data_IF_017035005556
#
_entry.id   IF_017035005556
#
_cell.length_a   1.000
_cell.length_b   1.000
_cell.length_c   1.000
_cell.angle_alpha   90.00
_cell.angle_beta   90.00
_cell.angle_gamma   90.00
#
_symmetry.space_group_name_H-M   'P 1'
#
loop_
_entity.id
_entity.type
_entity.pdbx_description
1 polymer ?
#
# COMPACT_ATOMS: atom_id res chain seq x y z
N UNK A 1 -7.56 -8.45 15.49
CA UNK A 1 -6.99 -6.88 15.86
C UNK A 1 -7.69 -6.13 14.78
N UNK A 2 -7.92 -5.79 13.76
CA UNK A 2 -8.51 -4.74 12.91
C UNK A 2 -10.42 -5.34 13.24
N UNK A 3 -10.35 -6.65 13.22
CA UNK A 3 -11.66 -6.72 13.40
C UNK A 3 -12.31 -6.20 14.80
N UNK A 4 -11.59 -6.25 15.71
CA UNK A 4 -12.14 -5.96 17.18
C UNK A 4 -11.97 -4.84 17.44
N UNK A 5 -11.31 -3.77 16.47
CA UNK A 5 -11.35 -2.69 16.14
C UNK A 5 -12.81 -1.35 15.52
N UNK A 6 -13.18 -2.53 14.98
CA UNK A 6 -14.88 -2.55 14.31
C UNK A 6 -14.29 -1.39 13.35
N UNK A 7 -13.82 -1.57 12.01
CA UNK A 7 -13.24 -1.15 11.12
C UNK A 7 -14.62 -1.22 10.23
N UNK A 8 -14.44 0.11 9.37
CA UNK A 8 -15.92 -0.33 8.30
C UNK A 8 -14.91 -0.92 7.12
N UNK A 9 -14.07 -0.74 7.10
CA UNK A 9 -13.64 -1.72 5.90
C UNK A 9 -11.97 -2.06 6.25
N UNK A 10 -11.51 -3.43 5.68
CA UNK A 10 -10.17 -3.79 5.32
C UNK A 10 -9.22 -3.62 3.86
N UNK A 11 -8.32 -2.96 3.54
CA UNK A 11 -7.79 -2.87 2.19
C UNK A 11 -6.70 -3.89 2.08
N UNK A 12 -6.02 -4.37 1.30
CA UNK A 12 -4.35 -5.20 1.23
C UNK A 12 -3.82 -5.22 -0.19
N UNK A 13 -2.39 -4.29 -0.41
CA UNK A 13 -2.31 -3.87 -1.50
C UNK A 13 -1.24 -5.12 -1.77
N UNK A 14 -1.67 -5.84 -2.09
CA UNK A 14 -1.04 -7.13 -2.37
C UNK A 14 0.66 -7.81 -2.22
N UNK A 15 1.16 -8.33 -2.79
CA UNK A 15 2.09 -9.31 -2.34
C UNK A 15 2.00 -10.23 -1.90
N UNK A 16 1.03 -11.36 -1.53
CA UNK A 16 0.85 -12.26 -0.88
C UNK A 16 1.70 -13.01 -0.87
N UNK A 17 1.93 -13.45 -1.67
CA UNK A 17 3.46 -14.59 -1.77
C UNK A 17 4.90 -13.95 -1.54
N UNK A 18 6.11 -15.29 -1.33
CA UNK A 18 7.12 -14.47 -1.27
C UNK A 18 7.41 -14.23 -0.05
N UNK A 19 6.24 -14.47 0.99
CA UNK A 19 7.19 -14.18 2.47
C UNK A 19 6.87 -15.53 3.21
N UNK A 20 7.32 -15.36 4.45
CA UNK A 20 6.83 -16.37 5.72
C UNK A 20 5.70 -16.48 6.24
N UNK A 21 5.40 -18.11 6.11
CA UNK A 21 4.01 -18.41 6.66
C UNK A 21 3.31 -19.19 5.72
N UNK A 22 2.43 -19.56 5.92
CA UNK A 22 1.11 -20.05 4.78
C UNK A 22 0.44 -19.23 4.67
N UNK A 23 0.37 -19.18 3.39
CA UNK A 23 0.20 -18.43 2.18
C UNK A 23 -1.46 -18.73 1.85
N UNK A 24 -1.65 -19.82 1.94
CA UNK A 24 -3.10 -20.71 2.02
C UNK A 24 -3.97 -20.34 2.92
N UNK A 25 -3.34 -20.22 3.78
CA UNK A 25 -4.06 -19.62 5.23
C UNK A 25 -4.52 -18.25 4.94
N UNK A 26 -3.59 -17.20 4.79
CA UNK A 26 -3.17 -15.87 4.58
C UNK A 26 -4.46 -15.59 3.46
N UNK A 27 -4.63 -16.09 2.51
CA UNK A 27 -5.77 -15.88 1.65
C UNK A 27 -7.29 -16.25 2.02
N UNK A 28 -6.91 -17.51 2.94
CA UNK A 28 -8.40 -18.28 3.52
C UNK A 28 -9.05 -16.72 4.07
N UNK A 29 -7.76 -16.25 4.83
CA UNK A 29 -8.42 -15.21 6.11
C UNK A 29 -8.82 -14.09 5.36
N UNK A 30 -8.39 -13.68 4.22
CA UNK A 30 -8.19 -12.49 3.35
C UNK A 30 -9.89 -12.56 2.60
N UNK A 31 -10.06 -13.87 2.42
CA UNK A 31 -11.34 -14.06 1.32
C UNK A 31 -12.44 -14.22 2.88
N UNK A 32 -12.79 -14.58 4.10
CA UNK A 32 -13.20 -14.79 5.24
C UNK A 32 -13.75 -13.21 6.00
N UNK A 33 -12.83 -12.18 5.49
CA UNK A 33 -12.92 -11.31 6.25
C UNK A 33 -13.16 -10.10 5.14
N UNK A 34 -13.70 -10.97 3.72
CA UNK A 34 -14.18 -9.58 2.97
C UNK A 34 -12.86 -8.52 2.23
N UNK A 35 -12.00 -8.72 2.88
CA UNK A 35 -11.02 -7.50 2.40
C UNK A 35 -10.90 -7.39 0.98
N UNK A 36 -10.97 -6.32 1.11
CA UNK A 36 -10.40 -5.39 -0.60
C UNK A 36 -9.09 -5.54 -0.90
N UNK A 37 -8.05 -6.74 -1.89
CA UNK A 37 -7.09 -6.87 -2.47
C UNK A 37 -7.28 -6.66 -3.72
N UNK A 38 -6.01 -6.23 -4.16
CA UNK A 38 -5.15 -6.10 -5.05
C UNK A 38 -4.43 -6.78 -5.42
N UNK A 39 -3.64 -6.88 -6.64
CA UNK A 39 -2.85 -7.99 -6.93
C UNK A 39 -1.49 -7.30 -7.16
N UNK A 40 -0.75 -8.09 -6.34
CA UNK A 40 0.77 -7.34 -6.17
C UNK A 40 1.75 -8.14 -7.52
N UNK A 41 3.04 -7.53 -7.92
CA UNK A 41 4.37 -8.00 -8.97
C UNK A 41 3.88 -9.33 -8.32
N UNK A 42 4.66 -9.99 -6.85
CA UNK A 42 4.81 -11.15 -6.40
C UNK A 42 3.87 -12.37 -6.80
N UNK A 43 2.66 -11.86 -6.33
CA UNK A 43 1.02 -12.51 -7.39
C UNK A 43 1.26 -12.65 -8.37
N UNK A 44 1.52 -11.68 -9.15
CA UNK A 44 1.50 -11.54 -10.97
C UNK A 44 2.45 -13.25 -11.35
N UNK A 45 3.79 -12.62 -10.55
CA UNK A 45 5.24 -13.44 -10.83
C UNK A 45 4.82 -14.58 -10.91
N UNK A 46 4.32 -15.48 -9.67
CA UNK A 46 4.03 -16.80 -9.37
C UNK A 46 2.70 -17.30 -10.42
N UNK A 47 1.79 -16.58 -10.47
CA UNK A 47 1.43 -17.10 -11.74
C UNK A 47 1.58 -17.71 -13.44
N UNK A 48 2.29 -16.68 -13.53
CA UNK A 48 3.05 -16.99 -14.37
C UNK A 48 4.50 -18.02 -14.20
N UNK A 49 4.67 -18.46 -13.58
CA UNK A 49 5.42 -19.66 -13.13
C UNK A 49 7.35 -19.36 -13.25
N UNK A 50 7.47 -17.81 -12.27
CA UNK A 50 8.25 -16.74 -12.42
C UNK A 50 9.01 -16.98 -10.93
N UNK A 51 9.98 -17.68 -10.85
CA UNK A 51 10.61 -17.61 -9.21
C UNK A 51 11.24 -16.83 -8.77
N UNK A 52 11.48 -16.00 -7.78
CA UNK A 52 12.54 -15.03 -7.26
C UNK A 52 13.49 -16.29 -6.48
N UNK A 53 14.29 -15.57 -6.86
CA UNK A 53 15.81 -16.46 -5.72
C UNK A 53 15.79 -15.67 -4.22
N UNK A 54 14.47 -15.65 -3.75
CA UNK A 54 14.59 -15.42 -2.40
C UNK A 54 14.32 -16.32 -1.47
N UNK A 55 15.53 -16.76 -0.30
CA UNK A 55 15.06 -17.53 0.55
C UNK A 55 14.05 -18.08 0.81
N UNK A 56 12.58 -17.61 0.63
CA UNK A 56 11.26 -17.84 1.01
C UNK A 56 10.14 -17.43 -0.34
N UNK A 57 10.93 -17.64 -1.28
CA UNK A 57 9.86 -17.91 -2.50
C UNK A 57 8.82 -18.93 -2.77
N UNK A 58 7.55 -18.62 -3.00
CA UNK A 58 7.08 -19.38 -3.23
C UNK A 58 6.47 -20.01 -4.56
N UNK A 59 6.33 -21.35 -4.57
CA UNK A 59 5.89 -22.02 -6.45
C UNK A 59 4.70 -22.21 -6.44
N UNK A 60 4.01 -22.22 -7.13
CA UNK A 60 3.01 -22.68 -7.69
C UNK A 60 2.05 -23.56 -7.09
N UNK A 61 2.89 -24.73 -7.19
CA UNK A 61 2.68 -26.18 -6.68
C UNK A 61 2.59 -25.95 -5.15
N UNK A 62 2.73 -24.90 -4.28
CA UNK A 62 2.34 -24.70 -3.07
C UNK A 62 0.95 -24.03 -2.64
N UNK A 63 0.73 -23.41 -3.87
CA UNK A 63 -0.83 -23.14 -3.39
C UNK A 63 -1.62 -24.29 -3.22
N UNK A 64 -2.56 -24.21 -2.86
CA UNK A 64 -3.91 -25.09 -3.02
C UNK A 64 -4.95 -24.13 -4.12
N UNK A 65 -5.54 -25.31 -5.12
CA UNK A 65 -6.28 -25.04 -6.01
C UNK A 65 -7.06 -23.59 -5.80
N UNK A 66 -7.70 -23.43 -4.52
CA UNK A 66 -8.83 -22.27 -4.48
C UNK A 66 -7.80 -20.54 -4.50
N UNK A 67 -6.41 -21.06 -3.50
CA UNK A 67 -5.86 -19.89 -3.57
C UNK A 67 -5.07 -19.61 -4.53
N UNK A 68 -5.06 -20.35 -5.21
CA UNK A 68 -4.13 -19.80 -6.88
C UNK A 68 -5.44 -19.62 -7.44
N UNK A 69 -6.75 -19.78 -7.84
CA UNK A 69 -7.66 -19.35 -7.85
C UNK A 69 -8.06 -17.78 -7.76
N UNK A 70 -8.35 -17.93 -6.20
CA UNK A 70 -7.91 -16.46 -5.91
C UNK A 70 -6.98 -15.31 -6.04
N UNK A 71 -5.93 -15.71 -6.16
CA UNK A 71 -4.65 -14.62 -6.38
C UNK A 71 -5.14 -14.49 -8.22
N UNK A 72 -5.55 -14.87 -9.13
CA UNK A 72 -5.71 -14.73 -10.43
C UNK A 72 -7.21 -13.99 -10.76
N UNK A 73 -7.56 -13.85 -9.56
CA UNK A 73 -8.71 -13.13 -9.29
C UNK A 73 -8.37 -11.91 -9.11
N UNK A 74 -7.93 -11.49 -8.80
CA UNK A 74 -7.20 -10.21 -7.87
C UNK A 74 -6.93 -9.12 -8.64
N UNK A 75 -7.92 -7.98 -8.76
CA UNK A 75 -7.70 -6.81 -10.07
C UNK A 75 -6.45 -6.28 -9.61
N UNK A 76 -6.15 -5.05 -10.56
CA UNK A 76 -4.98 -4.32 -10.46
C UNK A 76 -5.43 -3.11 -9.95
N UNK A 77 -6.53 -2.65 -9.46
CA UNK A 77 -6.68 -1.56 -8.58
C UNK A 77 -8.12 -1.92 -8.29
N UNK A 78 -8.78 -1.03 -7.28
CA UNK A 78 -10.12 -1.09 -6.55
C UNK A 78 -10.45 -0.06 -5.66
N UNK A 79 -11.72 0.66 -6.62
CA UNK A 79 -11.71 2.14 -6.14
C UNK A 79 -12.98 1.91 -5.20
N UNK A 80 -13.08 2.71 -4.11
CA UNK A 80 -13.66 2.72 -2.70
C UNK A 80 -14.67 4.21 -3.11
N UNK A 81 -15.62 4.20 -2.42
CA UNK A 81 -16.35 5.44 -2.16
C UNK A 81 -16.42 5.77 -0.76
N UNK A 82 -15.58 7.16 -0.15
CA UNK A 82 -15.53 7.23 0.91
C UNK A 82 -16.12 8.32 1.60
N UNK A 83 -16.18 8.96 3.05
CA UNK A 83 -16.69 10.26 3.54
C UNK A 83 -15.68 11.15 2.81
N UNK A 84 -14.34 10.85 2.90
CA UNK A 84 -13.00 11.96 2.68
C UNK A 84 -13.45 12.18 1.04
N UNK A 85 -14.29 11.52 0.07
CA UNK A 85 -14.32 11.47 -0.81
C UNK A 85 -13.19 10.00 -1.74
N UNK A 86 -13.49 9.68 -3.22
CA UNK A 86 -12.76 8.57 -3.81
C UNK A 86 -11.35 8.26 -3.44
N UNK A 87 -11.74 7.32 -3.37
CA UNK A 87 -10.14 6.29 -2.97
C UNK A 87 -9.59 5.36 -4.08
N UNK A 88 -8.52 5.51 -4.38
CA UNK A 88 -7.60 4.40 -5.46
C UNK A 88 -7.23 3.44 -4.56
N UNK A 89 -7.22 1.99 -4.39
CA UNK A 89 -6.56 1.24 -4.25
C UNK A 89 -5.81 0.40 -5.33
N UNK A 90 -4.02 0.05 -5.11
CA UNK A 90 -3.67 -0.57 -6.01
C UNK A 90 -2.37 -0.70 -5.43
N UNK A 91 -1.24 -1.90 -6.38
CA UNK A 91 0.25 -2.21 -5.86
C UNK A 91 1.32 -1.13 -5.90
N UNK A 92 1.17 -1.02 -7.17
CA UNK A 92 2.14 0.40 -7.68
C UNK A 92 1.47 1.84 -7.99
N UNK A 93 1.25 1.96 -9.03
CA UNK A 93 0.41 2.69 -9.61
C UNK A 93 -0.41 2.66 -10.50
N UNK A 94 -2.12 2.67 -10.27
CA UNK A 94 -2.74 2.18 -11.21
C UNK A 94 -2.55 0.51 -11.37
N UNK A 95 -2.89 0.19 -12.68
CA UNK A 95 -2.74 -0.98 -13.71
C UNK A 95 -0.99 -1.15 -12.92
N UNK A 96 0.00 -0.35 -12.92
CA UNK A 96 1.67 -0.63 -12.94
C UNK A 96 2.07 -1.22 -11.85
N UNK A 97 2.24 -2.37 -11.28
CA UNK A 97 2.80 -2.98 -10.64
C UNK A 97 3.83 -3.28 -9.85
N UNK A 98 4.70 -2.74 -10.47
CA UNK A 98 5.99 -2.21 -10.41
C UNK A 98 6.69 -1.03 -10.03
N UNK A 99 5.31 0.18 -10.35
CA UNK A 99 5.78 1.41 -10.45
C UNK A 99 6.41 1.62 -9.16
N UNK A 100 7.38 2.94 -8.67
CA UNK A 100 7.43 3.46 -7.30
C UNK A 100 7.57 4.61 -7.35
N UNK A 101 7.15 5.35 -6.31
CA UNK A 101 6.97 6.80 -5.86
C UNK A 101 7.53 6.75 -4.64
N UNK A 102 8.64 8.03 -4.65
CA UNK A 102 9.32 8.15 -3.93
C UNK A 102 9.96 9.75 -4.57
N UNK A 103 9.46 10.56 -3.39
CA UNK A 103 9.82 12.56 -3.67
C UNK A 103 11.35 12.52 -3.97
N UNK A 104 11.93 11.94 -3.30
CA UNK A 104 13.49 11.74 -2.77
C UNK A 104 14.23 12.50 -1.70
N UNK A 105 15.12 12.27 -1.01
CA UNK A 105 15.84 12.45 -0.15
C UNK A 105 17.21 12.31 -0.39
N UNK A 106 18.09 13.35 0.78
CA UNK A 106 19.34 13.06 0.17
C UNK A 106 20.45 11.97 0.10
N UNK A 107 19.99 10.62 0.42
CA UNK A 107 20.49 9.48 0.14
C UNK A 107 19.24 8.65 -0.82
N UNK A 108 18.29 8.63 -1.52
CA UNK A 108 17.51 7.71 -1.83
C UNK A 108 16.96 8.88 -3.51
N UNK A 109 17.24 8.86 -4.51
CA UNK A 109 16.45 9.60 -5.31
C UNK A 109 15.33 9.74 -5.46
N UNK A 110 14.58 10.72 -6.27
CA UNK A 110 13.41 10.34 -6.36
C UNK A 110 12.71 9.02 -7.79
N UNK A 111 12.14 8.90 -7.57
CA UNK A 111 11.13 7.65 -8.10
C UNK A 111 9.87 8.57 -8.59
N UNK A 112 9.50 9.12 -10.10
CA UNK A 112 8.70 9.92 -10.68
C UNK A 112 8.16 9.10 -11.38
N UNK A 113 6.58 9.35 -11.83
CA UNK A 113 5.55 8.16 -12.72
C UNK A 113 4.30 9.34 -13.10
N UNK A 114 4.46 9.16 -14.64
CA UNK A 114 3.72 9.98 -15.68
C UNK A 114 2.23 9.34 -15.43
N UNK A 115 2.11 8.20 -15.03
CA UNK A 115 0.84 7.44 -14.31
C UNK A 115 0.32 8.34 -13.45
N UNK A 116 0.60 8.56 -12.54
CA UNK A 116 0.41 8.98 -11.12
C UNK A 116 0.17 10.60 -11.06
N UNK A 117 1.31 11.21 -12.03
CA UNK A 117 0.93 12.33 -13.10
C UNK A 117 -0.47 12.86 -13.73
N UNK A 118 -0.92 12.02 -14.80
CA UNK A 118 -2.20 11.52 -15.28
C UNK A 118 -3.35 11.42 -14.35
N UNK A 119 -3.17 10.69 -12.94
CA UNK A 119 -4.28 10.01 -12.29
C UNK A 119 -4.27 11.58 -11.56
N UNK A 120 -3.22 12.51 -10.83
CA UNK A 120 -3.64 13.57 -10.10
C UNK A 120 -4.64 14.45 -11.34
N UNK A 121 -3.60 14.80 -11.97
CA UNK A 121 -4.03 15.84 -13.59
C UNK A 121 -5.92 15.19 -13.68
N UNK A 122 -6.30 14.30 -13.59
CA UNK A 122 -7.71 13.67 -13.73
C UNK A 122 -8.57 14.27 -12.74
N UNK A 123 -7.77 14.76 -11.02
CA UNK A 123 -8.82 15.07 -9.94
C UNK A 123 -9.30 14.49 -9.65
N UNK A 124 -9.57 12.95 -9.95
CA UNK A 124 -11.21 11.72 -9.69
C UNK A 124 -10.58 11.19 -8.20
N UNK A 125 -9.76 11.63 -7.47
CA UNK A 125 -9.19 10.98 -6.41
C UNK A 125 -8.70 11.83 -5.56
N UNK A 126 -9.29 11.69 -4.06
CA UNK A 126 -8.79 12.44 -2.88
C UNK A 126 -7.49 11.67 -2.43
N UNK A 127 -7.96 10.40 -2.42
CA UNK A 127 -7.05 9.25 -1.46
C UNK A 127 -6.44 8.37 -2.71
N UNK A 128 -5.02 8.02 -2.63
CA UNK A 128 -4.52 6.63 -2.87
C UNK A 128 -3.62 6.13 -1.89
N UNK A 129 -3.92 4.67 -1.87
CA UNK A 129 -3.38 3.31 -0.97
C UNK A 129 -2.78 3.01 -1.89
N UNK A 130 -1.37 2.79 -1.69
CA UNK A 130 -0.48 1.68 -2.68
C UNK A 130 0.59 1.00 -1.45
N UNK A 131 1.29 0.39 -2.01
CA UNK A 131 2.16 -0.99 -1.32
C UNK A 131 3.68 -0.84 -2.17
N UNK A 132 4.24 -2.07 -2.24
CA UNK A 132 5.36 -2.15 -3.12
C UNK A 132 6.65 -1.34 -2.98
N UNK A 133 6.64 -0.46 -2.46
CA UNK A 133 8.04 0.57 -1.45
C UNK A 133 8.22 0.19 0.08
N UNK A 134 7.65 -0.83 0.46
CA UNK A 134 7.91 -0.94 2.13
C UNK A 134 7.95 -0.42 2.83
N UNK A 135 7.89 1.09 2.91
CA UNK A 135 7.75 2.41 3.82
C UNK A 135 6.55 2.73 4.19
N UNK A 136 5.67 3.16 5.35
CA UNK A 136 4.41 3.56 5.60
C UNK A 136 4.62 4.99 5.37
N UNK A 137 4.30 5.60 4.79
CA UNK A 137 4.69 6.95 4.67
C UNK A 137 3.27 7.93 3.73
N UNK A 138 3.01 9.22 3.93
CA UNK A 138 2.06 9.88 3.49
C UNK A 138 2.89 10.92 2.35
N UNK A 139 2.68 10.67 1.15
CA UNK A 139 3.09 11.73 -0.02
C UNK A 139 1.94 12.86 -0.09
N UNK A 140 1.74 14.16 -0.16
CA UNK A 140 0.86 15.26 -0.05
C UNK A 140 0.83 16.20 -1.82
N UNK A 141 -0.04 15.56 -2.66
CA UNK A 141 -0.37 16.59 -3.46
C UNK A 141 -1.56 17.41 -3.61
N UNK A 142 -1.17 18.40 -4.10
CA UNK A 142 -2.48 19.59 -4.02
C UNK A 142 -3.87 18.12 -4.67
N UNK A 143 -4.36 18.07 -4.91
CA UNK A 143 -5.08 17.16 -5.04
C UNK A 143 -5.64 15.66 -4.57
N UNK A 144 -4.45 14.94 -4.31
CA UNK A 144 -4.26 13.93 -3.81
C UNK A 144 -3.60 13.78 -2.56
N UNK A 145 -3.84 12.80 -1.82
CA UNK A 145 -2.85 12.29 -0.53
C UNK A 145 -2.63 10.88 -1.28
N UNK A 146 -1.73 10.27 -1.37
CA UNK A 146 -0.58 9.29 -1.23
C UNK A 146 -0.53 8.51 0.11
N UNK A 147 -1.03 7.54 0.26
CA UNK A 147 -0.60 6.94 1.42
C UNK A 147 0.21 5.56 1.07
N UNK A 148 1.49 5.32 1.48
CA UNK A 148 2.05 3.61 1.00
C UNK A 148 2.09 3.15 2.51
N UNK A 149 1.20 1.97 1.89
CA UNK A 149 1.11 0.98 3.25
C UNK A 149 2.12 0.56 4.07
N UNK A 150 3.52 0.57 3.42
CA UNK A 150 4.19 -0.43 4.20
C UNK A 150 4.07 -1.88 3.90
N UNK A 151 4.68 -2.73 4.79
CA UNK A 151 4.61 -3.70 4.54
C UNK A 151 4.31 -4.61 6.06
N UNK A 152 3.64 -5.75 6.22
CA UNK A 152 3.82 -6.67 7.37
C UNK A 152 4.97 -7.10 7.85
N UNK A 153 6.20 -6.79 6.90
CA UNK A 153 7.06 -8.04 7.47
C UNK A 153 8.44 -7.28 6.65
N UNK A 154 9.59 -7.79 7.23
CA UNK A 154 10.97 -7.70 7.18
C UNK A 154 11.40 -6.48 8.06
N UNK A 155 12.60 -6.00 7.24
CA UNK A 155 13.25 -4.66 8.02
C UNK A 155 12.95 -3.15 7.97
N UNK A 156 11.88 -3.02 7.41
CA UNK A 156 11.17 -1.86 7.13
C UNK A 156 10.03 -1.49 7.90
N UNK A 157 9.91 -1.72 9.21
CA UNK A 157 9.36 -1.34 10.10
C UNK A 157 7.92 -1.94 9.94
N UNK A 158 7.69 -3.32 10.00
CA UNK A 158 6.55 -4.22 9.50
C UNK A 158 5.74 -3.63 10.49
N UNK A 159 4.31 -3.37 9.87
CA UNK A 159 3.09 -2.70 10.17
C UNK A 159 2.02 -2.02 9.35
N UNK A 160 0.81 -1.82 10.04
CA UNK A 160 0.20 -1.44 8.69
C UNK A 160 -0.56 0.27 9.25
N UNK A 161 -1.65 0.73 8.43
CA UNK A 161 -2.14 1.81 9.00
C UNK A 161 -3.65 1.89 9.10
N UNK A 162 -4.09 2.86 10.20
CA UNK A 162 -5.66 2.59 10.33
C UNK A 162 -5.81 4.14 9.46
N UNK A 163 -6.86 4.35 8.90
CA UNK A 163 -7.26 5.74 8.38
C UNK A 163 -8.65 5.85 9.43
N UNK A 164 -8.74 6.90 9.80
CA UNK A 164 -9.93 7.94 10.36
C UNK A 164 -10.59 8.76 9.45
N UNK A 165 -10.91 8.73 8.38
CA UNK A 165 -11.99 9.51 7.34
C UNK A 165 -12.66 10.81 8.27
N UNK A 166 -13.32 10.29 9.26
CA UNK A 166 -14.32 11.19 9.87
C UNK A 166 -13.29 12.20 11.34
N UNK A 167 -12.35 11.95 11.45
CA UNK A 167 -11.03 12.29 12.02
C UNK A 167 -10.33 13.70 11.31
N UNK A 168 -9.74 12.77 10.17
CA UNK A 168 -9.45 12.98 9.07
C UNK A 168 -7.58 13.05 9.24
N UNK A 169 -7.33 12.26 10.09
CA UNK A 169 -6.14 10.93 10.64
C UNK A 169 -6.05 9.75 10.24
N UNK A 170 -4.79 9.41 10.44
CA UNK A 170 -3.73 8.14 9.88
C UNK A 170 -3.46 7.63 11.08
N UNK A 171 -3.33 6.28 11.50
CA UNK A 171 -2.63 5.94 12.65
C UNK A 171 -1.48 5.10 12.15
N UNK A 172 -0.34 4.98 12.43
CA UNK A 172 0.54 4.22 12.06
C UNK A 172 0.84 3.13 13.24
N UNK A 173 0.92 1.20 12.83
CA UNK A 173 0.96 0.28 14.06
C UNK A 173 2.28 -0.30 13.60
N UNK A 174 2.43 -1.05 14.84
CA UNK A 174 3.61 -2.03 14.39
C UNK A 174 3.01 -2.94 15.06
N UNK A 175 3.76 -4.48 14.70
CA UNK A 175 3.47 -5.71 15.10
C UNK A 175 3.82 -6.18 16.12
N UNK A 176 5.45 -5.72 16.71
CA UNK A 176 5.97 -6.17 17.29
C UNK A 176 6.33 -5.19 18.73
N UNK A 177 6.54 -5.54 20.14
CA UNK A 177 6.42 -7.08 20.65
C UNK A 177 4.94 -7.48 20.39
N UNK A 178 3.94 -6.62 20.13
CA UNK A 178 2.66 -6.63 19.99
C UNK A 178 1.60 -5.62 19.20
N UNK A 179 0.88 -5.92 18.89
CA UNK A 179 0.65 -4.59 17.92
C UNK A 179 -0.22 -3.50 18.88
N UNK A 180 0.64 -2.27 18.44
CA UNK A 180 0.33 -1.31 19.33
C UNK A 180 0.27 0.16 18.37
N UNK A 181 0.22 1.24 18.68
CA UNK A 181 -0.01 2.33 17.69
C UNK A 181 1.68 2.92 18.11
N UNK A 182 2.04 3.56 17.37
CA UNK A 182 2.97 4.18 17.15
C UNK A 182 3.31 5.74 16.51
N UNK A 183 2.31 6.08 15.88
CA UNK A 183 2.17 7.81 15.40
C UNK A 183 0.64 7.77 14.83
N UNK A 184 0.21 8.89 15.19
CA UNK A 184 -0.54 10.06 14.09
C UNK A 184 -0.45 10.94 13.63
N UNK A 185 -0.72 10.83 12.50
CA UNK A 185 -0.82 12.42 11.58
C UNK A 185 -2.47 12.48 10.96
N UNK A 186 -2.14 13.93 10.66
CA UNK A 186 -3.14 14.31 9.66
C UNK A 186 -3.05 13.88 8.12
N UNK A 187 -4.37 13.29 7.86
CA UNK A 187 -4.38 13.41 6.60
C UNK A 187 -4.35 14.23 5.50
N UNK A 188 -4.94 15.79 6.32
CA UNK A 188 -4.77 17.22 5.14
C UNK A 188 -2.79 17.17 5.76
N UNK A 189 -2.40 18.07 4.14
CA UNK A 189 -1.27 17.97 4.16
C UNK A 189 -0.08 19.52 5.36
N UNK A 190 0.51 19.29 5.94
CA UNK A 190 1.40 19.91 6.75
C UNK A 190 1.22 21.37 5.94
N UNK A 191 1.60 22.51 6.84
CA UNK A 191 1.65 23.91 6.43
C UNK A 191 2.33 24.29 5.12
N UNK A 192 2.28 23.52 3.69
CA UNK A 192 2.48 24.66 2.80
C UNK A 192 4.23 23.74 2.31
N UNK A 193 5.00 22.44 3.00
CA UNK A 193 6.42 21.73 3.25
C UNK A 193 5.42 20.66 2.52
N UNK A 194 6.56 20.28 1.38
CA UNK A 194 6.15 18.92 0.49
C UNK A 194 5.19 18.97 -0.42
N UNK A 195 4.17 19.94 -0.21
CA UNK A 195 3.00 19.38 -1.18
C UNK A 195 3.31 19.62 -2.63
N UNK A 196 3.42 18.41 -3.41
CA UNK A 196 3.29 18.52 -4.51
C UNK A 196 2.56 18.78 -5.65
N UNK A 197 2.62 19.51 -6.69
CA UNK A 197 1.93 19.11 -7.73
C UNK A 197 1.65 18.11 -8.39
N UNK A 198 2.60 17.59 -8.37
CA UNK A 198 2.88 16.13 -9.50
C UNK A 198 3.99 15.48 -9.65
N UNK A 199 4.53 14.44 -9.67
CA UNK A 199 5.70 14.19 -9.22
C UNK A 199 6.86 14.66 -9.79
N UNK A 200 6.84 15.57 -10.93
CA UNK A 200 7.89 16.09 -12.01
C UNK A 200 8.56 17.27 -10.72
N UNK A 201 7.67 18.00 -9.95
CA UNK A 201 8.10 18.51 -8.71
C UNK A 201 8.70 18.27 -7.76
N UNK A 202 9.17 16.47 -7.65
CA UNK A 202 10.05 16.12 -6.61
C UNK A 202 11.55 16.13 -7.40
N UNK A 203 11.81 16.90 -6.10
CA UNK A 203 13.25 17.68 -6.04
C UNK A 203 14.39 17.11 -4.94
N UNK A 204 14.14 16.06 -4.57
CA UNK A 204 15.15 15.00 -3.48
C UNK A 204 15.68 15.82 -2.79
N UNK A 205 14.86 16.82 -1.99
CA UNK A 205 14.82 16.88 -0.46
C UNK A 205 13.52 17.07 -0.18
N UNK A 206 12.95 16.02 -0.10
CA UNK A 206 11.71 16.14 0.63
C UNK A 206 12.28 15.07 2.55
N UNK A 207 11.75 15.27 3.01
CA UNK A 207 11.65 14.74 4.75
C UNK A 207 10.26 13.58 4.46
N UNK A 208 10.51 12.29 4.88
CA UNK A 208 9.49 11.67 4.57
C UNK A 208 8.82 11.61 6.12
N UNK A 209 7.16 11.88 5.69
CA UNK A 209 6.62 11.77 6.38
C UNK A 209 6.24 10.25 6.83
N UNK A 210 6.13 9.89 7.68
CA UNK A 210 6.45 8.27 8.12
C UNK A 210 5.40 8.23 9.32
N UNK A 211 4.84 7.17 8.96
CA UNK A 211 3.79 6.45 9.77
C UNK A 211 4.73 5.22 10.47
N UNK A 212 5.93 5.17 11.01
CA UNK A 212 6.32 4.18 11.95
C UNK A 212 7.59 5.25 12.93
N UNK A 213 8.44 4.33 13.79
CA UNK A 213 8.95 5.01 15.22
C UNK A 213 10.03 5.50 14.16
#
# INVERSE_FOLDING_TARGET
YLVEQNVDTIVCTGDLVDGEGDVNACIRLLQAFNVHTVRGNHDRWILQHKVRHLPNAHLLEQLDPESAEYLASLPNQVHLNTNAGPLMLCHGVGDHDLQKIWPGTDALPAKRSKDLDHIIAQGKYTLMINGHVHYRTLIHFHALTLLNAGTLRGDHHPGFALLDLVQNCVHGYELEPAVHPVKTLSLAPPNNKHVFRDTQHFDDTWEPVTLYA
#
